data_IF_985119608225
#
_entry.id   IF_985119608225
#
_cell.length_a   1.000
_cell.length_b   1.000
_cell.length_c   1.000
_cell.angle_alpha   90.00
_cell.angle_beta   90.00
_cell.angle_gamma   90.00
#
_symmetry.space_group_name_H-M   'P 1'
#
loop_
_entity.id
_entity.type
_entity.pdbx_description
1 polymer ?
#
# COMPACT_ATOMS: atom_id res chain seq x y z
N UNK A 1 -1.65 14.14 -2.15
CA UNK A 1 -0.45 14.63 -0.85
C UNK A 1 0.18 13.77 -0.58
N UNK A 2 -0.82 12.79 0.62
CA UNK A 2 0.17 12.04 0.81
C UNK A 2 0.67 10.52 0.53
N UNK A 3 -0.65 9.81 -0.39
CA UNK A 3 -0.02 8.73 -1.06
C UNK A 3 0.89 9.24 -2.34
N UNK A 4 0.56 10.52 -3.01
CA UNK A 4 1.62 11.03 -4.08
C UNK A 4 2.86 11.21 -3.72
N UNK A 5 3.29 11.44 -2.10
CA UNK A 5 4.30 12.20 -2.11
C UNK A 5 5.32 10.59 -1.50
N UNK A 6 4.48 9.95 -0.82
CA UNK A 6 4.93 8.06 -1.06
C UNK A 6 5.62 7.39 -1.84
N UNK A 7 4.16 7.66 -3.40
CA UNK A 7 4.98 7.26 -4.11
C UNK A 7 6.25 7.89 -4.67
N UNK A 8 6.28 9.15 -4.92
CA UNK A 8 7.89 10.18 -5.47
C UNK A 8 8.40 9.52 -4.73
N UNK A 9 8.88 9.14 -3.00
CA UNK A 9 9.96 8.78 -2.20
C UNK A 9 9.92 7.32 -2.60
N UNK A 10 9.08 6.46 -2.75
CA UNK A 10 9.09 5.47 -3.66
C UNK A 10 10.01 5.16 -4.69
N UNK A 11 9.54 6.19 -5.85
CA UNK A 11 10.39 6.14 -7.09
C UNK A 11 11.97 6.72 -7.41
N UNK A 12 12.51 7.94 -6.22
CA UNK A 12 13.50 7.55 -5.82
C UNK A 12 14.35 6.55 -5.19
N UNK A 13 13.62 6.17 -4.47
CA UNK A 13 14.54 4.80 -3.87
C UNK A 13 14.50 3.39 -4.68
N UNK A 14 13.50 3.07 -6.15
CA UNK A 14 13.62 2.26 -7.29
C UNK A 14 14.66 2.63 -7.67
N UNK A 15 14.75 4.19 -7.99
CA UNK A 15 15.61 4.50 -9.16
C UNK A 15 17.37 3.65 -8.53
N UNK A 16 17.35 4.42 -7.37
CA UNK A 16 19.13 4.17 -6.34
C UNK A 16 18.91 3.04 -6.58
N UNK A 17 17.93 1.64 -5.83
CA UNK A 17 18.09 0.19 -5.73
C UNK A 17 18.40 -0.02 -7.23
N UNK A 18 17.63 0.69 -8.47
CA UNK A 18 18.43 0.00 -10.07
C UNK A 18 19.53 0.32 -9.89
N UNK A 19 19.83 1.61 -9.84
CA UNK A 19 21.50 1.76 -9.92
C UNK A 19 22.32 1.63 -9.31
N UNK A 20 22.16 0.71 -7.59
CA UNK A 20 23.32 0.07 -6.99
C UNK A 20 22.86 -1.29 -6.76
N UNK A 21 22.38 -2.04 -7.09
CA UNK A 21 22.10 -3.62 -7.26
C UNK A 21 21.70 -3.88 -8.24
N UNK A 22 21.04 -3.41 -9.77
CA UNK A 22 20.64 -4.13 -10.59
C UNK A 22 18.64 -5.05 -10.23
N UNK A 23 18.12 -4.40 -10.15
CA UNK A 23 16.59 -4.77 -9.52
C UNK A 23 16.16 -5.55 -10.21
N UNK A 24 15.22 -6.49 -10.27
CA UNK A 24 13.78 -7.02 -10.80
C UNK A 24 13.10 -6.71 -9.78
N UNK A 25 11.52 -6.50 -10.35
CA UNK A 25 10.64 -5.87 -9.19
C UNK A 25 9.56 -7.03 -9.19
N UNK A 26 8.77 -6.82 -8.34
CA UNK A 26 7.01 -7.46 -7.83
C UNK A 26 6.60 -6.58 -7.41
N UNK A 27 5.16 -6.32 -7.80
CA UNK A 27 4.57 -6.27 -6.67
C UNK A 27 3.41 -7.29 -6.67
N UNK A 28 3.27 -7.09 -4.82
CA UNK A 28 2.69 -8.39 -4.47
C UNK A 28 1.51 -7.67 -3.44
N UNK A 29 0.17 -8.32 -3.34
CA UNK A 29 -0.92 -8.12 -2.55
C UNK A 29 -1.11 -8.91 -1.68
N UNK A 30 -1.19 -8.71 -0.55
CA UNK A 30 -1.68 -10.14 0.51
C UNK A 30 -2.92 -9.59 1.22
N UNK A 31 -4.14 -10.32 1.01
CA UNK A 31 -5.54 -10.06 1.85
C UNK A 31 -5.49 -11.08 2.30
N UNK A 32 -6.86 -10.74 3.24
CA UNK A 32 -7.44 -11.69 4.40
C UNK A 32 -8.91 -11.62 4.14
N UNK A 33 -10.02 -12.04 4.44
CA UNK A 33 -11.39 -12.30 4.52
C UNK A 33 -11.76 -10.84 5.15
N UNK A 34 -12.52 -9.89 4.42
CA UNK A 34 -13.06 -8.55 4.85
C UNK A 34 -13.61 -9.71 6.94
N UNK A 35 -13.55 -8.43 7.58
CA UNK A 35 -13.77 -8.46 9.15
C UNK A 35 -14.41 -7.53 9.42
N UNK A 36 -15.30 -7.70 10.69
CA UNK A 36 -16.51 -6.60 10.98
C UNK A 36 -15.57 -5.46 12.00
N UNK A 37 -15.99 -4.48 11.88
CA UNK A 37 -15.26 -3.31 12.53
C UNK A 37 -14.53 -3.18 13.59
N UNK A 38 -14.81 -3.97 15.12
CA UNK A 38 -14.52 -4.61 15.96
C UNK A 38 -13.72 -5.57 16.09
N UNK A 39 -13.23 -6.19 14.93
CA UNK A 39 -12.21 -6.84 14.27
C UNK A 39 -10.96 -6.62 13.52
N UNK A 40 -11.13 -5.66 13.04
CA UNK A 40 -10.47 -4.51 12.42
C UNK A 40 -8.95 -4.79 12.82
N UNK A 41 -8.98 -3.68 14.09
CA UNK A 41 -7.83 -3.24 15.05
C UNK A 41 -7.03 -4.62 14.99
N UNK A 42 -7.09 -5.74 15.85
CA UNK A 42 -6.79 -7.18 16.37
C UNK A 42 -6.15 -7.74 14.59
N UNK A 43 -7.42 -8.06 13.56
CA UNK A 43 -6.60 -8.51 12.04
C UNK A 43 -5.62 -7.44 11.40
N UNK A 44 -5.37 -6.33 12.44
CA UNK A 44 -4.30 -5.79 11.84
C UNK A 44 -3.08 -5.97 12.28
N UNK A 45 -2.90 -6.28 13.66
CA UNK A 45 -2.27 -6.47 14.62
C UNK A 45 -1.76 -7.93 14.09
N UNK A 46 -2.27 -8.91 13.75
CA UNK A 46 -2.33 -10.40 13.47
C UNK A 46 -1.62 -10.32 11.60
N UNK A 47 -2.28 -9.33 11.12
CA UNK A 47 -1.25 -9.28 9.71
C UNK A 47 0.06 -8.46 9.75
N UNK A 48 0.15 -7.92 10.41
CA UNK A 48 1.89 -7.04 10.68
C UNK A 48 2.67 -8.34 10.91
N UNK A 49 1.96 -9.19 12.45
CA UNK A 49 2.83 -10.12 12.51
C UNK A 49 3.03 -11.53 11.50
N UNK A 50 1.94 -11.48 10.81
CA UNK A 50 2.18 -12.42 9.51
C UNK A 50 3.18 -12.04 8.87
N UNK A 51 3.04 -10.37 8.30
CA UNK A 51 4.26 -9.90 7.65
C UNK A 51 5.07 -10.37 7.85
N UNK A 52 5.79 -9.83 9.15
CA UNK A 52 6.99 -9.89 9.62
C UNK A 52 7.49 -11.33 9.60
N UNK A 53 6.59 -12.39 9.82
CA UNK A 53 6.97 -13.79 9.34
C UNK A 53 7.07 -14.32 8.31
N UNK A 54 6.43 -13.91 7.70
CA UNK A 54 6.46 -14.36 5.82
C UNK A 54 7.68 -13.97 5.06
N UNK A 55 8.25 -12.64 5.12
CA UNK A 55 9.61 -12.31 5.18
C UNK A 55 10.68 -12.82 6.09
N UNK A 56 10.90 -13.68 6.94
CA UNK A 56 11.34 -14.41 7.90
C UNK A 56 11.74 -15.78 7.30
N UNK A 57 10.73 -16.23 6.35
CA UNK A 57 10.92 -17.95 5.80
C UNK A 57 12.17 -17.92 4.64
N UNK A 58 12.87 -18.69 5.04
CA UNK A 58 13.95 -19.20 3.93
C UNK A 58 13.80 -18.88 2.77
N UNK A 59 12.63 -19.44 2.15
CA UNK A 59 12.51 -19.32 0.71
C UNK A 59 12.13 -17.98 0.13
N UNK A 60 11.48 -16.84 1.00
CA UNK A 60 11.42 -15.30 1.04
C UNK A 60 12.99 -14.41 1.29
N UNK A 61 13.07 -15.03 2.52
CA UNK A 61 14.49 -14.34 2.58
C UNK A 61 15.51 -14.21 1.81
N UNK A 62 15.99 -15.28 1.12
CA UNK A 62 16.55 -15.51 0.10
C UNK A 62 16.09 -15.21 -1.41
N UNK A 63 14.72 -15.00 -1.69
CA UNK A 63 14.58 -14.75 -2.71
C UNK A 63 14.96 -13.41 -3.13
N UNK A 64 14.22 -12.40 -1.98
CA UNK A 64 13.81 -11.03 -1.98
C UNK A 64 15.03 -10.08 -1.61
N UNK A 65 15.35 -9.27 -1.78
CA UNK A 65 16.27 -8.15 -1.74
C UNK A 65 15.74 -7.21 -0.33
N UNK A 66 14.55 -6.83 -0.44
CA UNK A 66 13.93 -5.72 0.78
C UNK A 66 12.41 -5.72 0.60
N UNK A 67 11.58 -5.24 0.77
CA UNK A 67 10.06 -4.89 0.40
C UNK A 67 10.23 -2.93 0.74
N UNK A 68 9.19 -2.43 0.37
CA UNK A 68 8.15 -1.45 0.68
C UNK A 68 6.69 -2.25 1.11
N UNK A 69 6.09 -1.94 2.17
CA UNK A 69 5.28 -2.44 2.10
C UNK A 69 4.11 -0.95 2.47
N UNK A 70 2.65 -0.86 1.73
CA UNK A 70 1.33 -0.29 2.68
C UNK A 70 0.35 -0.85 3.01
N UNK A 71 -0.24 -0.62 4.12
CA UNK A 71 -1.64 -1.18 4.55
C UNK A 71 -2.80 -0.48 3.81
N UNK A 72 -3.51 -0.78 3.12
CA UNK A 72 -5.11 -0.22 2.87
C UNK A 72 -6.02 -1.46 3.44
N UNK A 73 -7.11 -0.44 3.49
CA UNK A 73 -7.84 -0.89 4.13
C UNK A 73 -9.56 0.03 3.13
N UNK A 74 -10.10 -1.47 2.29
CA UNK A 74 -11.35 -0.83 1.47
C UNK A 74 -12.63 -1.33 2.63
N UNK A 75 -13.77 -0.25 2.43
CA UNK A 75 -15.10 -0.97 3.42
C UNK A 75 -16.63 -1.18 2.50
N UNK A 76 -16.39 -2.46 2.52
CA UNK A 76 -17.59 -2.68 2.21
C UNK A 76 -18.93 -2.55 2.84
N UNK A 77 -20.07 -1.31 2.12
CA UNK A 77 -20.59 -0.65 2.73
C UNK A 77 -21.90 -1.50 2.95
N UNK A 78 -22.43 -2.35 2.33
CA UNK A 78 -23.82 -3.33 2.28
C UNK A 78 -23.57 -4.32 2.78
N UNK A 79 -22.41 -4.92 3.62
CA UNK A 79 -22.47 -5.97 4.21
C UNK A 79 -21.32 -5.47 5.83
N UNK A 80 -21.57 -4.28 5.66
CA UNK A 80 -20.99 -3.47 7.07
C UNK A 80 -19.68 -3.64 7.44
N UNK A 81 -18.32 -4.44 6.51
CA UNK A 81 -17.08 -5.19 6.65
C UNK A 81 -16.02 -4.15 5.92
N UNK A 82 -15.14 -4.83 6.83
CA UNK A 82 -13.65 -4.21 6.50
C UNK A 82 -12.54 -4.87 6.07
N UNK A 83 -11.91 -4.90 4.69
CA UNK A 83 -11.09 -5.65 4.29
C UNK A 83 -9.36 -4.60 3.89
N UNK A 84 -8.60 -5.23 5.34
CA UNK A 84 -7.44 -4.82 5.40
C UNK A 84 -6.55 -5.49 4.24
N UNK A 85 -5.36 -4.90 3.90
CA UNK A 85 -4.82 -5.46 2.59
C UNK A 85 -3.34 -4.88 2.77
N UNK A 86 -2.49 -5.54 2.18
CA UNK A 86 -1.36 -4.85 1.60
C UNK A 86 -0.83 -4.96 0.60
N UNK A 87 -0.71 -3.73 0.08
CA UNK A 87 0.27 -3.64 -1.15
C UNK A 87 1.83 -3.78 -0.77
N UNK A 88 2.68 -4.45 -1.55
CA UNK A 88 4.27 -4.36 -1.54
C UNK A 88 4.83 -4.14 -3.13
N UNK A 89 5.89 -3.85 -2.81
CA UNK A 89 6.80 -3.59 -3.58
C UNK A 89 8.45 -4.36 -3.83
N UNK A 90 8.66 -5.20 -4.14
CA UNK A 90 9.50 -6.12 -4.03
C UNK A 90 10.67 -5.99 -4.99
N UNK A 91 11.92 -5.98 -4.19
CA UNK A 91 13.36 -5.72 -5.66
C UNK A 91 13.43 -7.21 -4.94
N UNK A 92 13.84 -7.42 -6.53
CA UNK A 92 14.80 -9.09 -6.69
C UNK A 92 15.81 -9.06 -7.10
N UNK A 93 16.33 -9.87 -7.12
CA UNK A 93 17.64 -10.18 -8.31
C UNK A 93 17.18 -10.21 -10.14
N UNK A 94 17.73 -9.39 -10.64
CA UNK A 94 17.87 -10.08 -11.82
C UNK A 94 16.85 -11.53 -12.44
N UNK A 95 17.72 -12.51 -11.97
CA UNK A 95 17.55 -13.84 -12.52
C UNK A 95 16.47 -14.39 -11.53
N UNK A 96 15.68 -13.74 -10.66
CA UNK A 96 14.83 -14.16 -9.68
C UNK A 96 13.82 -14.96 -10.85
N UNK A 97 13.07 -14.21 -12.10
CA UNK A 97 12.16 -14.94 -12.54
C UNK A 97 12.52 -16.39 -13.44
N UNK A 98 14.19 -16.61 -13.17
CA UNK A 98 14.62 -17.49 -14.00
C UNK A 98 14.85 -18.63 -12.09
N UNK A 99 15.51 -18.13 -11.49
CA UNK A 99 16.10 -18.71 -10.55
C UNK A 99 15.48 -18.38 -8.95
N UNK A 100 15.19 -19.24 -7.93
CA UNK A 100 14.36 -18.96 -6.81
C UNK A 100 12.60 -18.17 -6.93
N UNK A 101 12.35 -18.02 -8.22
CA UNK A 101 10.73 -17.78 -8.53
C UNK A 101 10.02 -18.65 -7.54
N UNK A 102 9.29 -17.46 -6.79
CA UNK A 102 7.97 -18.15 -5.78
C UNK A 102 6.96 -17.62 -6.71
N UNK A 103 6.13 -19.00 -7.00
CA UNK A 103 4.73 -18.85 -7.82
C UNK A 103 3.75 -18.18 -6.76
N UNK A 104 2.68 -17.65 -7.54
CA UNK A 104 1.38 -17.66 -7.40
C UNK A 104 1.00 -18.03 -5.96
N UNK A 105 0.82 -19.59 -6.38
CA UNK A 105 0.14 -20.47 -5.34
C UNK A 105 1.39 -20.89 -4.26
N UNK A 106 2.46 -20.40 -4.55
CA UNK A 106 3.59 -20.65 -3.11
C UNK A 106 3.48 -19.27 -2.14
N UNK A 107 3.31 -17.85 -2.68
CA UNK A 107 3.37 -16.62 -2.19
C UNK A 107 1.66 -16.85 -1.34
N UNK A 108 0.96 -17.85 -2.15
CA UNK A 108 -0.50 -17.79 -1.33
C UNK A 108 -0.44 -19.12 -0.45
N UNK A 109 0.27 -19.77 -0.24
CA UNK A 109 1.01 -21.13 0.68
C UNK A 109 1.97 -20.46 2.03
N UNK A 110 2.87 -19.32 1.64
CA UNK A 110 3.25 -19.21 2.23
C UNK A 110 2.85 -18.03 3.53
N UNK A 111 1.80 -17.12 2.47
CA UNK A 111 0.97 -15.67 3.43
C UNK A 111 -0.36 -16.97 4.19
N UNK A 112 -0.81 -17.62 3.81
CA UNK A 112 -1.67 -18.32 4.75
C UNK A 112 -0.67 -19.32 6.13
N UNK A 113 0.36 -19.52 5.91
CA UNK A 113 1.24 -20.20 6.73
C UNK A 113 1.50 -19.13 7.78
N UNK A 114 1.98 -17.65 7.21
CA UNK A 114 2.37 -16.90 8.71
C UNK A 114 1.18 -16.34 9.12
N UNK A 115 -0.34 -16.47 8.55
CA UNK A 115 -0.93 -15.72 9.16
C UNK A 115 -1.64 -17.09 9.69
N UNK A 116 -1.90 -18.12 9.85
CA UNK A 116 -2.58 -19.62 10.16
C UNK A 116 -3.65 -19.15 9.98
N UNK A 117 -4.06 -19.20 8.25
CA UNK A 117 -5.44 -19.24 8.29
C UNK A 117 -5.59 -20.73 7.96
N UNK A 118 -7.17 -20.65 8.48
CA UNK A 118 -8.02 -22.32 7.45
C UNK A 118 -8.27 -22.24 6.20
N UNK A 119 -8.59 -20.94 5.71
CA UNK A 119 -8.69 -21.03 4.22
C UNK A 119 -7.36 -20.21 3.09
N UNK A 120 -7.74 -20.65 1.62
CA UNK A 120 -6.64 -20.03 1.33
C UNK A 120 -7.37 -18.73 0.84
N UNK A 121 -6.20 -17.74 1.27
CA UNK A 121 -6.39 -16.55 0.95
C UNK A 121 -5.97 -15.39 -0.19
N UNK A 122 -6.54 -15.02 -1.13
CA UNK A 122 -6.18 -14.37 -2.44
C UNK A 122 -4.85 -13.14 -2.34
N UNK A 123 -4.08 -13.79 -3.09
CA UNK A 123 -2.90 -13.06 -3.47
C UNK A 123 -2.23 -12.87 -4.86
N UNK A 124 -2.42 -11.57 -5.20
CA UNK A 124 -2.12 -10.80 -6.59
C UNK A 124 -0.54 -10.70 -6.35
N UNK A 125 0.50 -11.22 -7.45
CA UNK A 125 1.66 -11.04 -7.46
C UNK A 125 1.74 -10.41 -9.15
N UNK A 126 2.55 -9.52 -9.56
CA UNK A 126 2.85 -9.26 -10.73
C UNK A 126 4.61 -8.68 -10.46
N UNK A 127 4.97 -8.88 -11.93
CA UNK A 127 6.28 -8.28 -12.30
C UNK A 127 5.99 -6.63 -12.70
N UNK A 128 6.94 -5.72 -12.17
CA UNK A 128 6.96 -4.75 -12.38
C UNK A 128 7.21 -4.14 -13.91
N UNK A 129 6.19 -3.50 -14.68
CA UNK A 129 6.45 -3.20 -16.55
C UNK A 129 7.55 -1.95 -16.33
N UNK A 130 8.49 -1.55 -16.81
CA UNK A 130 8.87 -0.39 -17.37
C UNK A 130 7.86 0.48 -17.84
N UNK A 131 7.80 1.67 -17.98
CA UNK A 131 7.14 2.59 -18.75
C UNK A 131 8.04 4.16 -19.64
N UNK A 132 8.11 3.88 -20.59
CA UNK A 132 8.90 5.14 -20.84
C UNK A 132 8.96 6.06 -20.71
N UNK A 133 7.77 6.78 -20.35
CA UNK A 133 6.69 8.28 -20.00
C UNK A 133 5.97 8.11 -19.11
N UNK A 134 6.22 8.87 -17.77
CA UNK A 134 4.75 9.01 -17.01
C UNK A 134 3.99 10.42 -17.05
N UNK A 135 2.86 10.66 -17.67
CA UNK A 135 2.38 11.44 -17.56
C UNK A 135 2.31 12.21 -16.12
N UNK A 136 3.40 12.45 -15.47
CA UNK A 136 3.15 12.99 -13.53
C UNK A 136 1.96 14.17 -13.88
N UNK A 137 1.45 15.18 -14.60
CA UNK A 137 0.64 15.81 -14.55
C UNK A 137 -0.57 15.15 -14.33
N UNK A 138 -1.00 14.77 -15.63
CA UNK A 138 -2.27 13.68 -15.24
C UNK A 138 -2.33 12.99 -13.79
N UNK A 139 -1.66 11.87 -13.63
CA UNK A 139 -1.05 11.25 -12.73
C UNK A 139 -1.00 12.52 -11.21
N UNK A 140 -0.75 13.16 -10.83
CA UNK A 140 -0.83 14.09 -9.84
C UNK A 140 -2.68 14.95 -10.18
N UNK A 141 -3.25 15.05 -11.04
CA UNK A 141 -4.32 15.58 -11.43
C UNK A 141 -5.37 14.23 -10.95
N UNK A 142 -5.17 13.26 -10.91
CA UNK A 142 -6.09 11.82 -11.05
C UNK A 142 -5.89 11.35 -9.79
N UNK A 143 -4.83 11.85 -8.93
CA UNK A 143 -4.99 11.24 -7.66
C UNK A 143 -5.27 12.72 -6.78
N UNK A 144 -5.15 13.64 -7.12
CA UNK A 144 -5.20 14.68 -6.40
C UNK A 144 -6.85 15.21 -6.66
N UNK A 145 -7.84 14.62 -7.68
CA UNK A 145 -9.56 14.39 -7.91
C UNK A 145 -10.07 13.12 -6.70
N UNK A 146 -9.24 11.64 -6.97
CA UNK A 146 -9.57 10.86 -6.29
C UNK A 146 -9.30 11.33 -4.58
N UNK A 147 -8.29 12.19 -4.46
CA UNK A 147 -8.24 12.91 -2.68
C UNK A 147 -9.27 13.98 -2.50
N UNK A 148 -9.71 14.57 -3.69
CA UNK A 148 -10.65 15.93 -3.14
C UNK A 148 -11.67 15.05 -2.73
N UNK A 149 -11.95 14.02 -3.55
CA UNK A 149 -13.03 12.73 -2.75
C UNK A 149 -13.15 12.79 -1.22
N UNK A 150 -11.97 12.44 -0.94
CA UNK A 150 -11.19 11.49 0.29
C UNK A 150 -11.16 13.09 1.06
N UNK A 151 -11.14 14.76 0.62
CA UNK A 151 -10.53 15.46 1.60
C UNK A 151 -12.10 16.72 1.89
N UNK A 152 -12.40 17.03 0.97
CA UNK A 152 -14.03 17.40 0.90
C UNK A 152 -14.88 16.28 2.31
N UNK A 153 -14.12 15.08 2.70
CA UNK A 153 -14.91 14.40 3.34
C UNK A 153 -13.81 14.73 4.49
N UNK A 154 -12.77 15.46 4.90
CA UNK A 154 -12.57 15.41 6.49
C UNK A 154 -12.16 16.56 6.95
N UNK A 155 -12.48 17.64 6.57
CA UNK A 155 -12.64 19.12 7.04
C UNK A 155 -13.98 19.40 7.68
N UNK A 156 -14.68 18.28 7.99
CA UNK A 156 -15.80 19.23 8.50
C UNK A 156 -16.26 18.56 9.72
N UNK A 157 -14.95 19.05 10.61
CA UNK A 157 -15.08 18.51 11.70
C UNK A 157 -15.65 19.36 12.98
N UNK A 158 -16.39 20.76 12.39
CA UNK A 158 -16.62 21.78 13.05
C UNK A 158 -18.22 21.98 13.18
N UNK A 159 -19.19 21.37 13.13
CA UNK A 159 -20.38 21.07 13.81
C UNK A 159 -21.37 21.42 12.50
N UNK A 160 -22.80 20.96 12.34
CA UNK A 160 -23.19 19.92 11.99
C UNK A 160 -23.76 19.48 10.54
N UNK A 161 -23.08 18.37 10.54
CA UNK A 161 -24.36 16.88 9.22
C UNK A 161 -24.22 17.93 7.61
N UNK A 162 -23.54 17.43 7.38
CA UNK A 162 -23.87 17.04 5.84
C UNK A 162 -22.39 16.39 4.81
N UNK A 163 -22.86 15.86 3.55
CA UNK A 163 -22.09 14.26 3.67
C UNK A 163 -20.68 14.40 3.13
N UNK A 164 -20.10 12.68 3.43
CA UNK A 164 -18.49 12.65 3.24
C UNK A 164 -18.39 11.29 2.99
N UNK A 165 -17.57 10.91 1.85
CA UNK A 165 -17.65 8.83 1.67
C UNK A 165 -17.36 8.12 2.61
N UNK A 166 -16.71 8.64 3.53
CA UNK A 166 -16.77 7.60 4.79
C UNK A 166 -18.17 7.04 5.19
N UNK A 167 -19.15 8.43 4.96
CA UNK A 167 -20.06 8.34 5.16
C UNK A 167 -21.17 8.42 4.08
N UNK A 168 -22.22 7.58 3.73
CA UNK A 168 -23.11 7.40 2.35
C UNK A 168 -24.19 8.08 2.63
N UNK A 169 -23.72 9.21 1.66
CA UNK A 169 -25.03 10.38 1.75
C UNK A 169 -24.83 11.29 2.63
N UNK A 170 -25.62 12.33 2.57
CA UNK A 170 -25.50 13.50 3.57
C UNK A 170 -25.55 13.82 4.53
N UNK A 171 -25.83 13.05 5.99
CA UNK A 171 -26.36 12.85 6.62
C UNK A 171 -25.22 11.82 7.31
N UNK A 172 -25.00 12.13 8.79
CA UNK A 172 -24.40 11.39 9.62
C UNK A 172 -25.50 10.79 10.16
N UNK A 173 -25.17 9.17 10.00
CA UNK A 173 -25.48 8.20 9.85
C UNK A 173 -24.65 7.24 11.08
N UNK A 174 -25.50 5.92 11.64
CA UNK A 174 -24.72 5.66 12.77
C UNK A 174 -23.28 4.61 12.00
N UNK A 175 -23.52 3.97 11.02
CA UNK A 175 -22.99 3.55 10.31
C UNK A 175 -21.78 4.17 9.84
N UNK A 176 -21.71 5.50 9.66
CA UNK A 176 -20.65 5.97 9.20
C UNK A 176 -20.06 7.02 9.99
N UNK A 177 -20.54 7.15 11.69
CA UNK A 177 -19.89 7.23 12.53
C UNK A 177 -18.94 5.87 13.22
N UNK A 178 -19.54 4.58 13.14
CA UNK A 178 -18.54 3.48 13.42
C UNK A 178 -17.80 3.28 12.84
N UNK A 179 -18.01 4.16 11.14
CA UNK A 179 -16.53 3.47 10.36
C UNK A 179 -15.25 4.31 10.51
N UNK A 180 -16.19 5.91 10.74
CA UNK A 180 -14.62 6.42 11.53
C UNK A 180 -13.93 5.98 12.67
N UNK A 181 -14.99 5.59 13.83
CA UNK A 181 -14.57 5.19 14.95
C UNK A 181 -13.61 3.77 14.82
N UNK A 182 -14.39 2.99 14.67
CA UNK A 182 -13.18 1.90 14.09
C UNK A 182 -11.90 1.68 12.96
N UNK A 183 -12.19 2.67 12.25
CA UNK A 183 -10.90 2.91 11.42
C UNK A 183 -9.90 3.80 12.51
N UNK A 184 -10.41 4.88 12.70
CA UNK A 184 -9.46 6.01 13.82
C UNK A 184 -8.94 4.72 14.69
N UNK A 185 -9.54 4.19 15.55
CA UNK A 185 -8.97 3.08 16.54
C UNK A 185 -8.11 2.01 16.33
N UNK A 186 -8.55 1.72 14.62
CA UNK A 186 -7.58 0.56 13.98
C UNK A 186 -6.09 1.13 13.71
N UNK A 187 -6.27 2.89 13.42
CA UNK A 187 -5.17 2.89 12.43
C UNK A 187 -4.23 3.94 13.36
N UNK A 188 -4.44 4.12 14.59
CA UNK A 188 -4.08 4.72 15.87
C UNK A 188 -2.84 4.53 16.16
N UNK A 189 -1.73 5.37 16.29
CA UNK A 189 -0.99 4.78 16.53
C UNK A 189 0.18 3.55 15.52
N UNK A 190 -0.59 3.36 14.22
CA UNK A 190 0.26 2.39 13.49
C UNK A 190 1.19 3.05 12.32
N UNK A 191 2.11 2.33 12.07
CA UNK A 191 2.58 2.32 10.98
C UNK A 191 2.26 1.78 9.97
N UNK A 192 1.98 2.94 9.22
CA UNK A 192 0.83 2.00 7.68
C UNK A 192 1.81 2.00 6.54
N UNK A 193 3.00 2.52 6.43
CA UNK A 193 3.77 2.15 5.36
C UNK A 193 5.53 1.70 6.05
N UNK A 194 5.79 0.42 5.77
CA UNK A 194 7.17 -0.09 5.99
C UNK A 194 8.23 -0.46 5.05
N UNK A 195 9.51 -0.15 5.41
CA UNK A 195 10.59 -0.61 4.40
C UNK A 195 11.42 -1.44 5.37
N UNK A 196 12.08 -2.83 4.43
CA UNK A 196 12.63 -3.83 4.69
C UNK A 196 14.09 -3.68 3.82
N UNK A 197 15.20 -4.38 4.09
CA UNK A 197 16.16 -4.87 3.60
C UNK A 197 17.09 -3.45 2.74
N UNK A 198 17.31 -3.64 1.43
CA UNK A 198 17.92 -3.10 0.74
C UNK A 198 16.81 -1.60 0.53
N UNK A 199 16.07 -1.59 0.68
CA UNK A 199 14.90 -0.56 0.63
C UNK A 199 15.26 0.54 1.71
N UNK A 200 15.55 0.24 3.05
CA UNK A 200 15.03 0.63 4.46
C UNK A 200 16.27 1.48 4.25
N UNK A 201 17.72 1.00 3.64
CA UNK A 201 18.61 1.31 3.56
C UNK A 201 19.21 2.41 2.79
N UNK A 202 18.57 2.44 1.56
CA UNK A 202 18.41 3.74 0.77
C UNK A 202 17.35 4.71 1.35
N UNK A 203 16.29 4.01 1.78
CA UNK A 203 15.45 5.13 2.53
C UNK A 203 16.44 6.08 3.57
N UNK A 204 16.92 5.82 4.45
CA UNK A 204 17.74 5.88 4.93
C UNK A 204 18.94 6.79 4.57
N UNK A 205 19.40 6.15 3.50
CA UNK A 205 20.72 7.25 2.79
C UNK A 205 20.24 8.68 2.35
N UNK A 206 18.86 8.60 1.23
CA UNK A 206 18.31 9.43 0.38
C UNK A 206 17.79 10.41 1.68
N UNK A 207 17.77 10.24 2.96
CA UNK A 207 17.12 11.38 4.10
C UNK A 207 16.32 11.86 3.75
N UNK A 208 15.31 11.11 2.72
CA UNK A 208 13.88 11.85 2.65
C UNK A 208 13.34 11.71 3.76
N UNK A 209 12.45 12.66 3.97
CA UNK A 209 12.14 13.84 5.51
C UNK A 209 10.43 13.11 5.77
N UNK A 210 9.93 12.84 6.29
CA UNK A 210 8.28 12.73 6.87
C UNK A 210 7.57 12.57 5.51
N UNK A 211 6.95 11.81 5.33
CA UNK A 211 6.35 11.53 3.76
C UNK A 211 4.96 12.13 4.63
N UNK A 212 4.71 12.89 5.95
CA UNK A 212 3.39 13.63 6.43
C UNK A 212 3.41 14.65 6.32
N UNK A 213 4.76 15.87 6.34
CA UNK A 213 4.69 16.89 6.32
C UNK A 213 5.61 17.63 5.57
N UNK A 214 5.71 17.33 4.44
CA UNK A 214 6.95 18.14 3.60
C UNK A 214 6.33 18.59 2.25
N UNK A 215 6.79 19.54 1.59
CA UNK A 215 6.18 20.32 0.24
C UNK A 215 6.44 18.86 -0.71
N UNK A 216 6.14 19.02 -1.98
CA UNK A 216 5.87 18.03 -2.72
C UNK A 216 7.43 18.24 -3.95
N UNK A 217 8.48 17.55 -3.99
CA UNK A 217 9.64 17.50 -4.53
C UNK A 217 9.08 17.19 -6.44
N UNK A 218 9.88 17.92 -7.15
CA UNK A 218 9.73 18.07 -8.71
C UNK A 218 10.54 16.78 -9.32
N UNK A 219 9.94 16.06 -10.05
CA UNK A 219 10.09 14.58 -10.56
C UNK A 219 11.04 15.42 -11.59
N UNK A 220 12.43 15.26 -11.27
CA UNK A 220 13.76 15.25 -12.81
C UNK A 220 13.06 13.96 -13.04
N UNK A 221 12.68 14.00 -15.11
CA UNK A 221 12.91 13.03 -15.82
C UNK A 221 14.10 12.38 -15.72
N UNK A 222 14.61 11.02 -14.67
CA UNK A 222 15.59 10.00 -15.18
C UNK A 222 15.08 9.29 -16.16
N UNK A 223 15.66 8.37 -17.21
CA UNK A 223 15.34 7.89 -17.91
C UNK A 223 15.21 6.18 -17.48
N UNK A 224 14.66 6.00 -16.11
CA UNK A 224 14.23 4.72 -15.35
C UNK A 224 12.75 4.40 -15.61
N UNK A 225 12.71 3.25 -16.67
CA UNK A 225 11.39 3.03 -17.24
C UNK A 225 10.95 2.59 -16.11
N UNK A 226 11.63 1.56 -15.21
CA UNK A 226 11.28 0.44 -14.19
C UNK A 226 10.50 1.36 -13.06
N UNK A 227 11.12 2.42 -12.35
CA UNK A 227 10.75 2.94 -11.21
C UNK A 227 9.96 4.17 -12.13
N UNK A 228 9.33 4.59 -13.06
CA UNK A 228 8.59 5.26 -14.02
C UNK A 228 7.31 4.27 -13.84
N UNK A 229 7.25 3.06 -13.48
CA UNK A 229 5.59 1.77 -14.11
C UNK A 229 5.60 1.73 -12.56
N UNK A 230 6.99 1.55 -11.58
CA UNK A 230 6.61 1.52 -10.16
C UNK A 230 5.91 2.76 -9.67
N UNK A 231 6.17 4.23 -10.08
CA UNK A 231 5.56 5.46 -9.49
C UNK A 231 4.05 5.49 -10.14
N UNK A 232 3.80 4.97 -11.40
CA UNK A 232 2.51 5.28 -11.48
C UNK A 232 1.52 4.28 -10.88
N UNK A 233 1.95 3.12 -10.88
CA UNK A 233 0.95 1.69 -10.10
C UNK A 233 0.53 2.15 -8.24
N UNK A 234 2.11 2.92 -7.49
CA UNK A 234 2.31 3.31 -6.06
C UNK A 234 1.46 4.45 -6.17
N UNK A 235 1.21 5.17 -7.17
CA UNK A 235 0.69 6.57 -6.91
C UNK A 235 -1.10 6.84 -6.74
N UNK A 236 -1.55 5.13 -6.82
CA UNK A 236 -2.66 4.85 -6.81
C UNK A 236 -3.25 3.85 -5.40
N UNK A 237 -1.98 3.78 -4.48
CA UNK A 237 -2.07 3.03 -3.44
C UNK A 237 -2.43 3.93 -2.74
N UNK A 238 -3.10 3.67 -1.98
CA UNK A 238 -3.80 4.54 -0.45
C UNK A 238 -3.91 3.37 0.47
N UNK A 239 -2.50 4.34 1.33
CA UNK A 239 -1.88 3.73 2.92
C UNK A 239 -2.89 4.27 3.99
N UNK A 240 -4.13 3.98 4.21
CA UNK A 240 -4.77 4.10 5.14
C UNK A 240 -6.57 3.60 4.41
N UNK A 241 -7.22 4.38 4.39
CA UNK A 241 -8.44 4.17 3.69
C UNK A 241 -9.22 4.35 2.53
N UNK A 242 -9.81 2.96 1.96
CA UNK A 242 -10.54 3.02 0.75
C UNK A 242 -11.85 2.87 0.39
N UNK A 243 -12.62 3.62 -0.22
CA UNK A 243 -14.29 3.20 -0.39
C UNK A 243 -13.76 1.82 -1.83
N UNK A 244 -14.41 0.75 -1.48
CA UNK A 244 -15.11 -0.39 -2.97
C UNK A 244 -15.89 0.46 -3.67
N UNK A 245 -15.51 1.25 -4.46
CA UNK A 245 -16.48 1.41 -5.62
C UNK A 245 -16.09 0.16 -6.86
N UNK A 246 -17.54 -0.31 -6.59
CA UNK A 246 -17.67 -1.59 -7.37
C UNK A 246 -18.02 -1.08 -8.77
N UNK A 247 -17.64 -0.49 -9.71
CA UNK A 247 -17.77 -0.19 -11.09
C UNK A 247 -18.30 -1.03 -11.74
#
# INVERSE_FOLDING_TARGET
>A
RRSLKIAYHNKLIVEEANRQYGCGWIFLTLTVRNVKGERLKPQISEMMEGFRKLFQYKKVKTSVLGFFRALEITKNHEEDTYHPHFHVLIPVRKNYFGKNYIKQSEWTSLWKKAMKLDYNPIVDIRRVKGKAKIDAEQIENDVREAMMEQKAVLEISKYPVKDTDVVRGNKVTEDNLNTVFYLDDALAARRLIGYGGILKEIHKELNLGDAEDGDLVKIEEEDDEVANGAFEVMAYWHPGIKNYIIK
#
